data_IF_294168641344
#
_entry.id   IF_294168641344
#
_cell.length_a   1.000
_cell.length_b   1.000
_cell.length_c   1.000
_cell.angle_alpha   90.00
_cell.angle_beta   90.00
_cell.angle_gamma   90.00
#
_symmetry.space_group_name_H-M   'P 1'
#
loop_
_entity.id
_entity.type
_entity.pdbx_description
1 polymer ?
#
# COMPACT_ATOMS: atom_id res chain seq x y z
N UNK A 1 9.20 2.99 9.01
CA UNK A 1 9.08 1.57 7.82
C UNK A 1 9.83 0.83 8.54
N UNK A 2 9.42 -0.35 9.18
CA UNK A 2 10.08 -1.69 9.65
C UNK A 2 10.86 -2.79 8.25
N UNK A 3 10.48 -2.42 7.18
CA UNK A 3 11.19 -3.05 6.66
C UNK A 3 12.58 -2.21 6.57
N UNK A 4 12.46 -1.63 6.36
CA UNK A 4 14.19 -0.65 6.33
C UNK A 4 14.92 -0.74 7.09
N UNK A 5 14.47 -0.66 8.54
CA UNK A 5 15.05 -1.11 9.75
C UNK A 5 15.81 -2.34 9.71
N UNK A 6 14.87 -3.59 9.63
CA UNK A 6 15.54 -4.84 9.22
C UNK A 6 16.87 -4.73 8.37
N UNK A 7 16.14 -4.03 7.00
CA UNK A 7 17.34 -3.97 6.21
C UNK A 7 19.14 -3.49 6.70
N UNK A 8 18.62 -2.52 7.58
CA UNK A 8 19.69 -1.97 8.20
C UNK A 8 20.27 -2.33 8.83
N UNK A 9 19.84 -3.07 9.66
CA UNK A 9 20.00 -4.38 11.24
C UNK A 9 20.70 -5.13 10.18
N UNK A 10 20.65 -6.36 8.94
CA UNK A 10 21.07 -6.72 8.23
C UNK A 10 22.08 -6.45 7.62
N UNK A 11 22.61 -5.31 7.79
CA UNK A 11 23.91 -4.62 7.01
C UNK A 11 23.57 -4.60 5.53
N UNK A 12 22.13 -4.53 5.34
CA UNK A 12 21.86 -4.20 3.59
C UNK A 12 21.35 -2.97 3.54
N UNK A 13 21.45 -2.12 2.43
CA UNK A 13 20.59 -0.65 2.18
C UNK A 13 20.41 -1.02 0.78
N UNK A 14 18.86 -1.10 0.88
CA UNK A 14 17.42 -1.89 0.33
C UNK A 14 17.18 -0.11 -1.03
N UNK A 15 17.59 0.72 -0.65
CA UNK A 15 17.64 1.80 -2.24
C UNK A 15 18.51 1.32 -3.10
N UNK A 16 19.53 0.53 -2.94
CA UNK A 16 20.56 0.22 -3.60
C UNK A 16 19.86 -1.70 -4.36
N UNK A 17 18.84 -1.83 -4.18
CA UNK A 17 18.11 -3.20 -4.24
C UNK A 17 17.12 -3.12 -4.58
N UNK A 18 16.48 -3.58 -6.21
CA UNK A 18 15.66 -3.69 -7.49
C UNK A 18 15.54 -2.33 -7.91
N UNK A 19 13.90 -1.50 -7.04
CA UNK A 19 13.47 -0.32 -8.02
C UNK A 19 14.09 0.81 -6.91
N UNK A 20 14.54 0.58 -5.88
CA UNK A 20 15.44 1.85 -4.72
C UNK A 20 14.45 1.67 -3.34
N UNK A 21 13.29 1.28 -3.57
CA UNK A 21 12.21 1.25 -2.40
C UNK A 21 12.77 0.73 -1.25
N UNK A 22 12.51 1.29 -0.16
CA UNK A 22 13.22 0.95 0.72
C UNK A 22 11.64 0.11 1.69
N UNK A 23 10.90 -0.54 1.25
CA UNK A 23 9.94 -1.88 1.22
C UNK A 23 10.45 -3.14 1.51
N UNK A 24 9.50 -4.04 1.80
CA UNK A 24 9.63 -5.37 2.18
C UNK A 24 9.88 -5.88 0.77
N UNK A 25 9.88 -5.49 0.04
CA UNK A 25 9.66 -6.40 -1.41
C UNK A 25 11.48 -6.54 -1.91
N UNK A 26 11.69 -5.09 -1.56
CA UNK A 26 13.78 -5.39 -1.46
C UNK A 26 13.80 -5.81 -0.22
N UNK A 27 13.60 -5.59 0.91
CA UNK A 27 13.65 -6.62 1.91
C UNK A 27 13.65 -7.77 1.59
N UNK A 28 12.73 -8.23 1.06
CA UNK A 28 12.93 -9.84 0.55
C UNK A 28 13.85 -10.39 -0.62
N UNK A 29 13.99 -8.97 -1.62
CA UNK A 29 15.43 -9.58 -2.15
C UNK A 29 16.61 -9.66 -1.78
N UNK A 30 17.03 -8.57 -0.87
CA UNK A 30 18.37 -8.32 0.11
C UNK A 30 18.32 -9.38 1.09
N UNK A 31 17.30 -9.97 1.64
CA UNK A 31 17.61 -10.74 3.07
C UNK A 31 16.45 -12.20 2.94
N UNK A 32 16.11 -12.53 1.71
CA UNK A 32 15.44 -13.68 1.58
C UNK A 32 13.73 -13.55 2.33
N UNK A 33 13.23 -14.57 1.58
CA UNK A 33 11.52 -13.95 1.95
C UNK A 33 10.76 -14.28 3.52
N UNK A 34 11.89 -15.32 4.37
CA UNK A 34 11.23 -15.38 5.65
C UNK A 34 11.38 -13.85 6.43
N UNK A 35 12.44 -12.76 6.05
CA UNK A 35 12.68 -11.72 6.71
C UNK A 35 11.82 -10.44 5.86
N UNK A 36 11.58 -10.91 4.41
CA UNK A 36 10.70 -10.32 3.86
C UNK A 36 9.50 -10.35 4.49
N UNK A 37 8.60 -11.19 4.65
CA UNK A 37 7.09 -11.83 5.05
C UNK A 37 7.28 -10.85 6.56
N UNK A 38 8.14 -11.07 7.53
CA UNK A 38 7.85 -10.32 8.78
C UNK A 38 8.16 -8.91 8.62
N UNK A 39 9.06 -8.23 7.79
CA UNK A 39 8.83 -7.05 7.23
C UNK A 39 7.54 -6.53 6.85
N UNK A 40 7.05 -7.13 5.85
CA UNK A 40 5.34 -7.28 5.80
C UNK A 40 4.29 -7.24 6.75
N UNK A 41 4.71 -8.03 8.19
CA UNK A 41 3.97 -8.30 8.89
C UNK A 41 3.92 -7.12 10.05
N UNK A 42 5.20 -6.43 9.98
CA UNK A 42 5.15 -5.33 11.14
C UNK A 42 5.13 -4.32 10.63
N UNK A 43 4.86 -4.03 8.92
CA UNK A 43 4.51 -2.75 8.51
C UNK A 43 2.75 -2.84 8.01
N UNK A 44 2.06 -4.41 8.15
CA UNK A 44 1.00 -4.40 8.01
C UNK A 44 0.92 -4.07 9.84
N UNK A 45 1.22 -4.77 10.61
CA UNK A 45 0.85 -4.04 12.80
C UNK A 45 0.67 -3.09 12.56
N UNK A 46 1.97 -2.19 11.83
CA UNK A 46 1.95 -0.66 12.33
C UNK A 46 0.26 0.25 11.71
N UNK A 47 -0.27 -0.24 10.68
CA UNK A 47 -1.40 0.41 10.05
C UNK A 47 -2.96 0.22 11.44
N UNK A 48 -2.58 -1.23 10.97
CA UNK A 48 -3.97 -2.26 12.05
C UNK A 48 -4.10 -1.76 13.14
N UNK A 49 -2.87 -1.97 14.20
CA UNK A 49 -2.63 -1.70 15.93
C UNK A 49 -3.35 -0.50 16.14
N UNK A 50 -2.85 0.68 15.65
CA UNK A 50 -3.20 2.13 15.97
C UNK A 50 -4.91 2.23 16.02
N UNK A 51 -5.34 1.65 14.52
CA UNK A 51 -6.87 1.98 14.29
C UNK A 51 -7.56 0.94 15.61
N UNK A 52 -7.46 -0.06 14.99
CA UNK A 52 -8.05 -1.38 16.08
C UNK A 52 -8.09 -0.57 17.49
N UNK A 53 -7.04 -0.32 18.11
CA UNK A 53 -6.83 0.19 19.80
C UNK A 53 -7.46 1.70 19.80
N UNK A 54 -7.64 2.43 18.55
CA UNK A 54 -7.96 3.86 18.43
C UNK A 54 -9.74 3.59 18.36
N UNK A 55 -10.21 2.44 17.99
CA UNK A 55 -11.88 2.27 17.52
C UNK A 55 -12.39 1.50 19.26
N UNK A 56 -11.43 0.57 19.77
CA UNK A 56 -11.95 -0.28 21.35
C UNK A 56 -11.58 0.55 22.13
N UNK A 57 -10.81 1.54 22.39
CA UNK A 57 -10.61 2.41 23.35
C UNK A 57 -11.38 4.01 23.45
N UNK A 58 -12.18 3.74 22.25
CA UNK A 58 -13.23 5.10 22.36
C UNK A 58 -12.46 6.39 22.03
N UNK A 59 -11.01 6.72 22.17
CA UNK A 59 -10.51 7.87 21.47
C UNK A 59 -10.75 8.31 20.06
N UNK A 60 -11.22 7.90 19.33
CA UNK A 60 -11.51 8.36 17.69
C UNK A 60 -13.12 8.26 16.99
N UNK A 61 -13.54 8.92 17.91
CA UNK A 61 -15.41 8.52 17.16
C UNK A 61 -15.53 9.15 16.15
N UNK A 62 -16.29 9.14 15.31
CA UNK A 62 -16.91 10.15 14.24
C UNK A 62 -15.93 10.31 13.38
N UNK A 63 -15.50 11.42 13.22
CA UNK A 63 -14.29 11.91 12.03
C UNK A 63 -12.90 11.99 12.69
N UNK A 64 -13.07 11.49 13.55
CA UNK A 64 -11.23 11.67 14.32
C UNK A 64 -10.72 10.25 13.73
N UNK A 65 -11.50 9.49 13.45
CA UNK A 65 -10.45 8.35 12.93
C UNK A 65 -10.50 8.40 11.67
N UNK A 66 -10.11 9.15 11.22
CA UNK A 66 -9.45 9.82 9.95
C UNK A 66 -8.18 9.96 10.00
N UNK A 67 -7.73 11.02 10.87
CA UNK A 67 -6.22 11.40 10.60
C UNK A 67 -5.17 10.22 11.73
N UNK A 68 -6.22 9.21 12.53
CA UNK A 68 -5.85 8.27 12.76
C UNK A 68 -5.15 6.95 11.74
N UNK A 69 -6.37 7.04 10.89
CA UNK A 69 -6.54 5.69 9.99
C UNK A 69 -5.17 6.14 8.56
N UNK A 70 -5.11 7.68 8.30
CA UNK A 70 -4.34 7.81 7.70
C UNK A 70 -2.48 8.32 7.83
N UNK A 71 -2.70 8.46 9.03
CA UNK A 71 -1.47 8.88 10.00
C UNK A 71 0.09 7.78 9.91
N UNK A 72 -0.78 6.26 9.58
CA UNK A 72 0.27 5.50 9.74
C UNK A 72 0.55 4.97 8.46
N UNK A 73 -0.37 5.34 6.93
CA UNK A 73 0.11 5.43 5.72
C UNK A 73 0.82 6.25 5.39
N UNK A 74 0.15 7.51 5.58
CA UNK A 74 1.02 9.16 5.41
C UNK A 74 2.80 8.99 6.53
N UNK A 75 2.96 8.40 7.42
CA UNK A 75 4.31 7.89 8.12
C UNK A 75 5.04 7.15 7.86
N UNK A 76 3.90 6.12 6.65
CA UNK A 76 5.34 4.76 5.84
C UNK A 76 5.32 5.72 4.50
N UNK A 77 4.75 6.50 4.14
CA UNK A 77 4.85 7.44 2.81
C UNK A 77 5.98 8.41 2.51
N UNK A 78 5.71 9.06 3.66
CA UNK A 78 6.63 10.38 3.97
C UNK A 78 7.67 10.30 5.55
N UNK A 79 8.30 9.22 5.07
CA UNK A 79 9.15 9.01 6.64
C UNK A 79 10.16 9.77 6.88
N UNK A 80 9.81 10.40 8.15
CA UNK A 80 10.74 11.53 8.53
C UNK A 80 12.30 10.88 8.80
N UNK A 81 12.61 9.47 8.96
CA UNK A 81 13.81 9.07 8.69
C UNK A 81 14.07 8.39 7.83
N UNK A 82 13.63 8.90 7.02
CA UNK A 82 14.25 8.29 5.01
C UNK A 82 13.92 9.94 4.36
N UNK A 83 14.14 11.48 5.06
CA UNK A 83 13.70 12.62 5.03
C UNK A 83 12.71 12.79 3.77
N UNK A 84 10.93 11.77 4.28
CA UNK A 84 10.07 12.36 3.77
C UNK A 84 10.04 10.98 2.17
N UNK A 85 11.64 10.57 1.99
CA UNK A 85 11.49 9.45 1.33
C UNK A 85 10.80 8.73 1.43
N UNK A 86 10.31 7.93 1.88
CA UNK A 86 9.70 6.38 2.63
C UNK A 86 9.20 5.90 1.59
N UNK A 87 8.36 4.72 1.93
CA UNK A 87 8.18 3.20 0.80
C UNK A 87 6.67 3.64 -0.06
N UNK A 88 5.96 2.62 -0.48
CA UNK A 88 5.08 2.75 -1.32
C UNK A 88 3.59 2.51 -0.63
N UNK A 89 3.45 2.22 1.08
CA UNK A 89 2.26 1.92 1.53
C UNK A 89 1.47 1.04 1.43
N UNK A 90 1.66 0.01 0.54
CA UNK A 90 0.72 -0.73 0.77
C UNK A 90 0.16 -1.71 1.77
N UNK A 91 1.18 -2.16 2.51
CA UNK A 91 1.25 -3.15 3.33
C UNK A 91 0.34 -2.84 4.81
N UNK A 92 1.00 -1.39 4.85
CA UNK A 92 -0.08 -0.51 6.00
C UNK A 92 -1.05 -0.23 5.82
N UNK A 93 -1.34 0.00 3.95
CA UNK A 93 -2.63 0.41 3.49
C UNK A 93 -3.35 -0.41 4.12
N UNK A 94 -3.45 -1.97 4.11
CA UNK A 94 -4.15 -3.50 3.76
C UNK A 94 -4.30 -3.84 5.90
N UNK A 95 -3.45 -3.10 6.66
CA UNK A 95 -3.44 -2.90 7.80
C UNK A 95 -4.57 -1.69 8.41
N UNK A 96 -4.82 -0.45 7.93
CA UNK A 96 -5.44 0.24 8.28
C UNK A 96 -6.35 -0.35 7.78
N UNK A 97 -7.09 -0.71 6.52
CA UNK A 97 -8.18 -1.23 6.04
C UNK A 97 -8.84 -2.24 7.13
N UNK A 98 -7.86 -2.86 7.35
CA UNK A 98 -8.84 -4.34 8.33
C UNK A 98 -9.09 -4.10 9.32
N UNK A 99 -8.08 -3.00 10.10
CA UNK A 99 -8.56 -2.16 11.63
C UNK A 99 -9.75 -1.81 11.50
N UNK A 100 -10.23 -0.64 10.15
CA UNK A 100 -11.25 -0.36 9.88
C UNK A 100 -12.83 -1.04 9.89
N UNK A 101 -12.48 -1.85 9.02
CA UNK A 101 -14.00 -2.48 8.58
C UNK A 101 -13.43 -4.25 8.94
N UNK A 102 -12.86 -4.62 10.33
CA UNK A 102 -12.96 -5.80 10.34
C UNK A 102 -12.35 -7.31 9.67
N UNK A 103 -11.46 -6.62 8.41
CA UNK A 103 -11.16 -7.24 7.37
C UNK A 103 -11.80 -7.00 6.27
N UNK A 104 -12.93 -6.44 6.07
CA UNK A 104 -13.79 -6.68 4.80
C UNK A 104 -13.01 -6.15 3.84
N UNK A 105 -12.85 -4.76 3.93
CA UNK A 105 -12.95 -3.65 2.54
C UNK A 105 -10.75 -4.27 2.19
N UNK A 106 -10.07 -4.95 3.01
CA UNK A 106 -8.54 -5.56 2.84
C UNK A 106 -9.03 -6.30 2.14
N UNK A 107 -9.90 -7.61 2.59
CA UNK A 107 -10.13 -8.63 1.27
C UNK A 107 -10.55 -8.47 -0.02
N UNK A 108 -11.64 -7.68 0.16
CA UNK A 108 -12.09 -6.71 -1.27
C UNK A 108 -11.13 -6.50 -2.24
N UNK A 109 -9.98 -5.67 -1.44
CA UNK A 109 -9.07 -5.21 -1.85
C UNK A 109 -8.02 -6.35 -2.32
N UNK A 110 -7.79 -7.17 -1.64
CA UNK A 110 -6.78 -8.76 -2.49
C UNK A 110 -7.18 -9.51 -3.19
N UNK A 111 -8.49 -9.32 -3.30
CA UNK A 111 -9.27 -10.30 -4.57
C UNK A 111 -9.03 -9.44 -5.76
N UNK A 112 -9.56 -8.19 -5.51
CA UNK A 112 -9.81 -6.96 -6.96
C UNK A 112 -8.08 -7.44 -7.27
N UNK A 113 -6.83 -6.89 -5.86
CA UNK A 113 -5.28 -7.00 -7.21
C UNK A 113 -5.05 -8.64 -7.56
N UNK A 114 -5.87 -9.90 -7.09
CA UNK A 114 -5.32 -11.00 -7.43
C UNK A 114 -5.99 -11.05 -8.55
N UNK A 115 -7.09 -10.47 -9.20
CA UNK A 115 -7.48 -11.21 -9.88
C UNK A 115 -6.99 -9.87 -10.88
N UNK A 116 -6.83 -8.97 -10.81
CA UNK A 116 -6.60 -8.15 -12.05
C UNK A 116 -4.49 -8.84 -12.04
N UNK A 117 -3.57 -9.56 -11.16
CA UNK A 117 -2.72 -10.03 -11.61
C UNK A 117 -2.76 -11.51 -12.07
N UNK A 118 -4.02 -12.37 -11.69
CA UNK A 118 -4.48 -13.26 -12.66
C UNK A 118 -4.65 -12.63 -14.32
N UNK A 119 -5.59 -11.93 -14.42
CA UNK A 119 -6.13 -11.37 -15.58
C UNK A 119 -4.26 -10.93 -16.33
N UNK A 120 -3.50 -10.17 -15.96
CA UNK A 120 -2.81 -9.74 -16.48
C UNK A 120 -1.57 -10.78 -16.80
N UNK A 121 -1.27 -11.81 -15.82
CA UNK A 121 -0.64 -13.05 -16.24
C UNK A 121 -1.10 -13.79 -17.43
N UNK A 122 -2.43 -13.56 -17.60
CA UNK A 122 -3.54 -14.64 -18.84
C UNK A 122 -2.88 -13.83 -20.50
N UNK A 123 -2.72 -12.68 -20.18
CA UNK A 123 -2.17 -11.61 -21.29
C UNK A 123 -1.15 -10.95 -21.95
N UNK A 124 -0.56 -11.15 -20.65
CA UNK A 124 0.98 -11.08 -20.79
C UNK A 124 1.93 -12.92 -20.74
N UNK A 125 1.70 -13.70 -21.27
CA UNK A 125 1.91 -15.07 -20.98
C UNK A 125 3.48 -14.93 -21.21
N UNK A 126 3.96 -14.01 -22.05
CA UNK A 126 5.64 -13.86 -22.31
C UNK A 126 6.50 -13.03 -21.86
N UNK A 127 5.83 -11.92 -21.25
CA UNK A 127 6.89 -10.70 -20.92
C UNK A 127 7.01 -10.61 -19.61
N UNK A 128 8.14 -10.19 -18.68
CA UNK A 128 8.49 -10.25 -16.99
C UNK A 128 7.61 -8.86 -17.08
N UNK A 129 7.06 -9.20 -15.74
CA UNK A 129 6.29 -7.91 -14.88
C UNK A 129 7.13 -6.46 -14.89
N UNK A 130 6.43 -5.94 -15.39
CA UNK A 130 6.96 -4.55 -15.02
C UNK A 130 6.69 -3.93 -14.15
N UNK A 131 7.73 -3.04 -12.99
CA UNK A 131 6.64 -2.04 -12.28
C UNK A 131 5.80 -1.24 -12.39
N UNK A 132 5.82 -0.53 -13.37
CA UNK A 132 4.86 0.34 -14.24
C UNK A 132 3.37 -0.35 -13.96
N UNK A 133 3.57 -1.04 -13.99
CA UNK A 133 2.25 -2.31 -13.71
C UNK A 133 1.43 -2.68 -12.79
N UNK A 134 2.46 -3.05 -11.77
CA UNK A 134 2.06 -3.51 -10.56
C UNK A 134 1.88 -2.05 -10.00
N UNK A 135 2.42 -0.59 -10.02
CA UNK A 135 2.27 0.60 -9.95
C UNK A 135 0.87 1.43 -10.06
N UNK A 136 0.23 0.64 -11.21
CA UNK A 136 -0.67 1.11 -11.85
C UNK A 136 -1.82 0.22 -11.54
N UNK A 137 -1.93 -1.41 -10.86
CA UNK A 137 -2.84 -2.07 -10.38
C UNK A 137 -2.88 -2.44 -9.10
N UNK A 138 -1.95 -1.40 -8.05
CA UNK A 138 -1.90 -0.80 -7.01
C UNK A 138 -3.17 0.72 -6.91
N UNK A 139 -2.86 1.19 -7.85
CA UNK A 139 -4.01 2.35 -7.68
C UNK A 139 -5.39 2.00 -7.99
N UNK A 140 -5.38 1.25 -9.28
CA UNK A 140 -6.69 1.10 -9.97
C UNK A 140 -7.48 -0.01 -9.20
N UNK A 141 -6.59 -1.12 -8.74
CA UNK A 141 -7.64 -1.61 -7.82
C UNK A 141 -8.35 -1.09 -6.16
N UNK A 142 -7.59 0.27 -5.91
CA UNK A 142 -7.80 0.70 -4.86
C UNK A 142 -9.37 1.42 -5.70
N UNK A 143 -9.29 1.93 -6.57
CA UNK A 143 -10.42 2.82 -7.39
C UNK A 143 -11.63 2.09 -7.36
N UNK A 144 -11.26 0.58 -7.28
CA UNK A 144 -12.50 -0.53 -7.55
C UNK A 144 -13.38 -0.47 -6.33
N UNK A 145 -12.05 -0.34 -5.50
CA UNK A 145 -12.45 -0.13 -3.98
C UNK A 145 -13.60 0.55 -3.64
N UNK A 146 -13.43 1.46 -4.74
CA UNK A 146 -14.28 3.29 -4.26
C UNK A 146 -15.43 2.50 -3.95
N UNK A 147 -15.94 1.86 -5.69
CA UNK A 147 -16.87 1.45 -6.51
C UNK A 147 -17.89 0.29 -5.13
N UNK A 148 -16.91 -0.07 -4.70
CA UNK A 148 -17.57 -1.52 -3.61
C UNK A 148 -17.88 -0.54 -2.58
N UNK A 149 -17.36 0.23 -1.74
CA UNK A 149 -17.48 1.18 -0.80
C UNK A 149 -19.20 1.83 -0.94
N UNK A 150 -18.87 2.53 -2.52
CA UNK A 150 -20.10 3.12 -2.67
C UNK A 150 -21.30 1.99 -2.72
N UNK A 151 -21.02 1.01 -3.19
CA UNK A 151 -22.34 0.28 -3.48
C UNK A 151 -22.93 -0.17 -2.25
N UNK A 152 -22.24 -0.49 -1.24
CA UNK A 152 -22.34 -1.23 0.04
C UNK A 152 -22.83 0.58 1.10
N UNK A 153 -22.71 1.20 0.77
CA UNK A 153 -23.23 2.39 1.08
C UNK A 153 -22.50 2.47 2.53
N UNK A 154 -21.07 2.58 2.22
CA UNK A 154 -20.16 2.88 3.84
C UNK A 154 -20.40 4.15 3.94
N UNK A 155 -20.05 4.92 4.76
CA UNK A 155 -20.12 5.89 5.69
C UNK A 155 -19.25 6.89 4.77
N UNK A 156 -19.54 8.54 4.86
CA UNK A 156 -18.76 9.66 4.56
C UNK A 156 -17.40 9.83 5.31
N UNK A 157 -17.30 9.17 6.51
CA UNK A 157 -15.76 8.93 7.10
C UNK A 157 -15.16 8.08 6.35
N UNK A 158 -15.59 6.66 5.87
CA UNK A 158 -14.44 6.02 5.99
C UNK A 158 -14.15 6.42 3.80
N UNK A 159 -15.21 7.16 3.36
CA UNK A 159 -14.87 7.41 1.76
C UNK A 159 -13.95 9.04 2.37
N UNK A 160 -13.95 9.11 2.99
CA UNK A 160 -12.69 10.61 3.47
C UNK A 160 -11.78 9.74 3.53
N UNK A 161 -11.30 8.63 4.36
CA UNK A 161 -10.37 7.61 4.53
C UNK A 161 -10.53 7.35 3.35
N UNK A 162 -10.66 7.04 2.78
CA UNK A 162 -10.23 6.03 1.67
C UNK A 162 -9.96 7.56 0.64
N UNK A 163 -10.78 8.41 0.38
CA UNK A 163 -9.98 9.39 -0.24
C UNK A 163 -8.32 9.98 -0.08
N UNK A 164 -8.19 10.49 1.34
CA UNK A 164 -6.81 10.44 1.58
C UNK A 164 -5.78 9.46 1.16
N UNK A 165 -6.10 8.03 1.84
CA UNK A 165 -5.73 7.03 1.09
C UNK A 165 -4.95 6.81 -0.43
N UNK A 166 -5.99 7.00 -1.10
CA UNK A 166 -6.26 6.70 -2.94
C UNK A 166 -5.20 8.39 -3.21
N UNK A 167 -4.83 9.42 -2.82
CA UNK A 167 -3.75 10.02 -2.81
C UNK A 167 -2.85 10.01 -2.27
N UNK A 168 -3.01 9.27 -1.29
CA UNK A 168 -1.05 8.82 -0.99
C UNK A 168 -0.56 7.97 -1.85
N UNK A 169 -1.09 6.84 -2.11
CA UNK A 169 -1.18 5.38 -3.29
C UNK A 169 -0.64 6.71 -4.68
N UNK A 170 -1.51 7.59 -4.98
CA UNK A 170 -1.16 7.93 -6.36
C UNK A 170 0.36 8.72 -6.23
N UNK A 171 0.55 9.22 -5.33
CA UNK A 171 1.60 10.12 -5.22
C UNK A 171 3.02 8.88 -4.80
N UNK A 172 2.95 8.18 -4.17
CA UNK A 172 3.86 7.02 -3.98
C UNK A 172 4.18 6.33 -5.02
N UNK A 173 3.48 5.90 -5.99
CA UNK A 173 3.39 5.04 -7.09
C UNK A 173 3.32 6.25 -9.17
N UNK A 174 3.85 7.40 -8.17
CA UNK A 174 3.35 8.48 -9.47
C UNK A 174 4.40 8.40 -10.67
N UNK A 175 5.50 7.75 -10.21
CA UNK A 175 6.75 7.75 -11.03
C UNK A 175 6.22 6.46 -12.22
N UNK A 176 5.99 5.18 -11.60
CA UNK A 176 5.03 4.51 -12.57
C UNK A 176 4.26 4.65 -13.03
N UNK A 177 3.13 5.42 -12.71
CA UNK A 177 1.79 6.33 -13.65
C UNK A 177 2.67 6.92 -14.55
N UNK A 178 3.61 7.65 -14.21
CA UNK A 178 3.63 8.70 -15.03
C UNK A 178 4.64 7.77 -16.63
N UNK A 179 5.45 6.99 -15.88
CA UNK A 179 5.94 6.13 -17.54
C UNK A 179 4.96 5.02 -18.14
N UNK A 180 3.86 4.47 -17.20
CA UNK A 180 2.60 4.09 -18.06
C UNK A 180 2.18 4.75 -18.92
N UNK A 181 1.85 6.09 -18.79
CA UNK A 181 1.36 7.49 -19.50
C UNK A 181 2.48 7.51 -20.68
N UNK A 182 3.24 7.80 -20.22
CA UNK A 182 4.72 8.02 -21.32
C UNK A 182 4.33 6.84 -22.69
N UNK A 183 4.24 5.56 -21.95
CA UNK A 183 4.64 4.46 -23.03
C UNK A 183 2.86 4.21 -23.73
N UNK A 184 2.04 5.07 -23.19
CA UNK A 184 0.79 4.29 -24.01
C UNK A 184 0.90 5.77 -24.62
N UNK A 185 1.10 7.02 -25.12
CA UNK A 185 1.03 8.24 -25.93
C UNK A 185 2.01 7.49 -27.10
N UNK A 186 3.13 6.78 -26.54
CA UNK A 186 4.16 6.56 -27.75
C UNK A 186 3.14 6.05 -28.88
N UNK A 187 2.85 5.17 -28.23
CA UNK A 187 1.89 3.64 -29.40
C UNK A 187 0.78 4.25 -29.95
N UNK A 188 0.92 5.45 -29.63
CA UNK A 188 -0.32 6.33 -30.89
C UNK A 188 -0.08 6.94 -32.02
#
# INVERSE_FOLDING_TARGET
MFSYWLGLAGRKNLKAVGDGNPGAMNLWKARGYKVGIFGILLDFAKGYVPVIWGISSGYAPGYLIIPLALAPIAGHAFSPFLRGKGGKAIAVTFGVWSGLTGFEVSLVYAVVLAVMKAGSFWINKKKPRSAEADGLQVVSGLFIVFIYLLLNMFSAVILLVWLGNFAILVYTHRVELASWLKRSVKLK
#
